data_IF_838958379006
#
_entry.id   IF_838958379006
#
_cell.length_a   1.000
_cell.length_b   1.000
_cell.length_c   1.000
_cell.angle_alpha   90.00
_cell.angle_beta   90.00
_cell.angle_gamma   90.00
#
_symmetry.space_group_name_H-M   'P 1'
#
loop_
_entity.id
_entity.type
_entity.pdbx_description
1 polymer ?
#
# COMPACT_ATOMS: atom_id res chain seq x y z
N UNK A 1 -8.05 21.63 4.81
CA UNK A 1 -6.88 21.89 4.99
C UNK A 1 -6.19 22.94 3.77
N UNK A 2 -5.40 23.75 4.15
CA UNK A 2 -4.64 24.77 2.85
C UNK A 2 -4.04 24.43 1.34
N UNK A 3 -4.82 24.30 0.52
CA UNK A 3 -3.91 23.88 -0.70
C UNK A 3 -2.26 23.77 -0.55
N UNK A 4 -1.74 24.72 -0.43
CA UNK A 4 -0.47 25.19 0.05
C UNK A 4 0.25 24.23 0.90
N UNK A 5 -0.56 23.61 1.86
CA UNK A 5 0.30 22.78 2.65
C UNK A 5 -0.12 21.48 1.80
N UNK A 6 -1.13 21.06 1.35
CA UNK A 6 -1.16 19.55 0.60
C UNK A 6 -0.76 19.23 -0.36
N UNK A 7 0.23 20.80 -1.02
CA UNK A 7 1.48 20.67 -2.13
C UNK A 7 2.95 20.13 -1.31
N UNK A 8 3.33 20.95 -0.34
CA UNK A 8 4.60 20.66 0.38
C UNK A 8 4.36 19.36 0.74
N UNK A 9 3.21 18.55 0.98
CA UNK A 9 3.11 17.05 1.46
C UNK A 9 3.41 15.91 0.37
N UNK A 10 2.74 16.46 -0.70
CA UNK A 10 3.25 15.42 -1.81
C UNK A 10 4.53 15.74 -2.55
N UNK A 11 5.08 16.93 -2.15
CA UNK A 11 6.09 17.24 -2.90
C UNK A 11 7.48 16.12 -1.58
N UNK A 12 7.29 16.28 -0.58
CA UNK A 12 8.25 16.02 0.10
C UNK A 12 8.54 14.23 -0.31
N UNK A 13 7.24 13.38 -0.98
CA UNK A 13 7.28 11.69 -1.21
C UNK A 13 7.86 11.84 -2.42
N UNK A 14 7.34 12.87 -3.51
CA UNK A 14 7.39 12.79 -5.09
C UNK A 14 8.96 13.41 -5.49
N UNK A 15 9.86 12.39 -4.93
CA UNK A 15 11.24 13.11 -5.50
C UNK A 15 11.54 12.36 -6.70
N UNK A 16 12.45 12.84 -7.37
CA UNK A 16 13.25 12.12 -8.65
C UNK A 16 13.03 10.75 -8.64
N UNK A 17 13.92 9.96 -7.31
CA UNK A 17 13.97 9.10 -7.12
C UNK A 17 12.67 8.16 -7.46
N UNK A 18 12.07 8.47 -6.46
CA UNK A 18 10.38 7.86 -6.28
C UNK A 18 9.53 8.15 -7.97
N UNK A 19 9.72 8.80 -8.82
CA UNK A 19 9.09 9.17 -10.15
C UNK A 19 9.53 7.93 -11.11
N UNK A 20 11.29 7.77 -10.67
CA UNK A 20 12.05 6.80 -11.68
C UNK A 20 11.33 5.98 -11.15
N UNK A 21 11.06 5.39 -10.16
CA UNK A 21 10.54 3.84 -9.78
C UNK A 21 9.39 3.82 -10.27
N UNK A 22 8.30 4.65 -9.91
CA UNK A 22 7.26 4.71 -10.49
C UNK A 22 7.07 4.84 -12.16
N UNK A 23 8.41 5.09 -13.53
CA UNK A 23 8.10 4.70 -14.36
C UNK A 23 7.76 5.89 -15.33
N UNK A 24 8.10 7.43 -14.24
CA UNK A 24 7.30 8.72 -15.05
C UNK A 24 8.57 9.87 -14.87
N UNK A 25 8.33 10.74 -16.02
CA UNK A 25 9.57 11.44 -15.87
C UNK A 25 8.98 12.70 -15.30
N UNK A 26 8.26 12.94 -14.58
CA UNK A 26 7.59 14.10 -14.21
C UNK A 26 6.35 14.08 -13.46
N UNK A 27 6.38 14.68 -12.52
CA UNK A 27 4.78 15.20 -11.63
C UNK A 27 3.30 15.08 -12.53
N UNK A 28 3.62 15.96 -13.73
CA UNK A 28 2.35 15.91 -14.59
C UNK A 28 2.09 14.97 -15.36
N UNK A 29 2.69 13.65 -15.45
CA UNK A 29 2.59 12.48 -15.98
C UNK A 29 1.64 11.63 -14.42
N UNK A 30 1.10 12.48 -13.39
CA UNK A 30 0.56 11.81 -12.67
C UNK A 30 -0.75 12.35 -12.53
N UNK A 31 -1.95 11.79 -12.30
CA UNK A 31 -3.52 12.27 -12.14
C UNK A 31 -3.99 12.70 -10.98
N UNK A 32 -3.45 13.59 -9.83
CA UNK A 32 -4.03 13.36 -8.77
C UNK A 32 -5.54 13.05 -8.50
N UNK A 33 -6.05 11.81 -7.51
CA UNK A 33 -7.44 11.80 -7.39
C UNK A 33 -7.59 11.14 -5.86
N UNK A 34 -7.84 12.40 -5.21
CA UNK A 34 -8.61 12.52 -3.63
C UNK A 34 -7.07 11.85 -2.82
N UNK A 35 -6.17 12.38 -2.66
CA UNK A 35 -4.98 12.21 -2.01
C UNK A 35 -3.97 11.09 -2.41
N UNK A 36 -4.13 10.65 -3.61
CA UNK A 36 -3.40 9.11 -4.48
C UNK A 36 -3.23 9.84 -5.84
N UNK A 37 -2.28 9.09 -6.42
CA UNK A 37 -2.01 9.38 -7.90
C UNK A 37 -2.14 8.16 -9.00
N UNK A 38 -2.93 8.34 -9.74
CA UNK A 38 -2.79 7.23 -10.77
C UNK A 38 -1.87 7.69 -12.01
N UNK A 39 -1.59 6.91 -12.85
CA UNK A 39 -0.27 6.69 -13.13
C UNK A 39 -0.78 6.26 -14.59
N UNK A 40 -0.95 7.15 -15.62
CA UNK A 40 -1.35 7.13 -17.00
C UNK A 40 0.16 6.09 -17.86
N UNK A 41 -0.42 4.84 -17.30
CA UNK A 41 0.52 3.89 -18.15
C UNK A 41 0.02 2.51 -18.37
N UNK A 42 -0.16 1.94 -19.30
CA UNK A 42 -0.79 0.55 -19.18
C UNK A 42 -0.22 -0.30 -18.19
N UNK A 43 -1.24 -1.12 -17.74
CA UNK A 43 -0.83 -2.12 -16.95
C UNK A 43 -0.24 -2.90 -17.57
N UNK A 44 0.74 -3.84 -16.66
CA UNK A 44 0.95 -5.00 -17.89
C UNK A 44 1.94 -6.07 -16.55
N UNK A 45 0.78 -7.11 -16.08
CA UNK A 45 1.20 -8.15 -14.81
C UNK A 45 1.49 -9.31 -15.63
N UNK A 46 2.06 -10.20 -15.09
CA UNK A 46 2.07 -12.07 -15.21
C UNK A 46 2.44 -12.38 -14.09
N UNK A 47 1.82 -13.32 -13.38
CA UNK A 47 2.59 -13.69 -11.79
C UNK A 47 2.12 -15.17 -12.35
N UNK A 48 3.30 -16.16 -12.02
CA UNK A 48 3.43 -17.62 -12.28
C UNK A 48 3.26 -18.31 -10.90
N UNK A 49 3.05 -17.37 -9.69
CA UNK A 49 3.54 -18.09 -8.69
C UNK A 49 1.41 -18.23 -8.54
N UNK A 50 0.97 -19.21 -7.33
CA UNK A 50 -0.31 -19.64 -6.78
C UNK A 50 -0.09 -18.99 -5.37
N UNK A 51 0.70 -18.49 -5.18
CA UNK A 51 0.71 -17.78 -3.53
C UNK A 51 1.49 -16.58 -3.62
N UNK A 52 1.54 -15.99 -1.92
CA UNK A 52 2.47 -14.98 -2.33
C UNK A 52 3.95 -14.28 -2.67
N UNK A 53 4.00 -14.26 -3.65
CA UNK A 53 5.64 -14.45 -4.12
C UNK A 53 6.03 -12.43 -3.39
N UNK A 54 6.52 -12.75 -2.37
CA UNK A 54 7.13 -11.24 -1.88
C UNK A 54 8.19 -11.34 -2.67
N UNK A 55 9.13 -9.95 -2.54
CA UNK A 55 10.38 -9.53 -2.56
C UNK A 55 11.63 -9.97 -2.17
N UNK A 56 12.38 -10.47 -2.50
CA UNK A 56 13.48 -9.92 -1.16
C UNK A 56 13.76 -8.99 -0.15
N UNK A 57 13.90 -9.03 0.79
CA UNK A 57 14.06 -7.48 1.62
C UNK A 57 15.31 -6.43 1.49
N UNK A 58 15.01 -5.21 1.13
CA UNK A 58 16.36 -4.55 0.90
C UNK A 58 17.10 -4.22 2.42
N UNK A 59 18.32 -4.90 2.44
CA UNK A 59 19.40 -4.86 3.43
C UNK A 59 19.67 -3.06 3.44
N UNK A 60 19.70 -2.55 4.50
CA UNK A 60 20.72 -1.48 4.62
C UNK A 60 21.01 -1.36 6.04
N UNK A 61 22.39 -0.65 5.99
CA UNK A 61 23.64 -0.66 7.38
C UNK A 61 23.46 0.80 7.51
N UNK A 62 23.19 1.11 8.82
CA UNK A 62 22.87 2.49 9.32
C UNK A 62 23.47 2.51 10.77
N UNK A 63 24.63 3.26 11.20
CA UNK A 63 25.18 3.30 12.51
C UNK A 63 25.57 1.81 13.00
N UNK A 64 26.08 0.85 12.23
CA UNK A 64 26.71 -0.40 12.14
C UNK A 64 25.31 -1.21 12.61
N UNK A 65 24.44 -0.70 12.89
CA UNK A 65 23.30 -1.71 12.78
C UNK A 65 22.81 -2.00 11.53
N UNK A 66 21.94 -3.32 10.87
CA UNK A 66 21.66 -4.26 10.08
C UNK A 66 19.83 -3.90 9.90
N UNK A 67 18.95 -3.53 8.57
CA UNK A 67 17.80 -3.42 9.15
C UNK A 67 17.61 -4.06 7.45
N UNK A 68 16.37 -4.62 7.65
CA UNK A 68 15.77 -5.54 6.36
C UNK A 68 14.29 -4.76 6.12
N UNK A 69 14.23 -4.17 4.78
CA UNK A 69 13.05 -3.33 4.54
C UNK A 69 12.22 -4.03 3.58
N UNK A 70 11.36 -4.43 3.31
CA UNK A 70 10.02 -4.82 3.16
C UNK A 70 9.90 -4.14 1.28
N UNK A 71 9.74 -5.11 0.37
CA UNK A 71 9.85 -4.49 -1.00
C UNK A 71 8.74 -4.08 -1.45
N UNK A 72 7.64 -5.56 -1.39
CA UNK A 72 6.72 -5.93 -2.29
C UNK A 72 6.19 -7.18 -2.24
N UNK A 73 5.31 -7.56 -3.24
CA UNK A 73 4.77 -8.70 -3.46
C UNK A 73 4.03 -8.91 -5.06
N UNK A 74 3.82 -10.12 -5.32
CA UNK A 74 2.73 -10.57 -6.16
C UNK A 74 2.24 -11.25 -6.00
N UNK A 75 0.45 -11.46 -5.98
CA UNK A 75 -0.07 -12.30 -5.93
C UNK A 75 -1.33 -13.03 -6.61
N UNK A 76 -1.67 -13.97 -7.01
CA UNK A 76 -3.05 -13.83 -7.87
C UNK A 76 -4.40 -13.98 -6.83
N UNK A 77 -4.76 -13.08 -6.62
CA UNK A 77 -6.19 -13.34 -5.76
C UNK A 77 -7.24 -13.45 -6.19
N UNK A 78 -8.01 -14.72 -5.59
CA UNK A 78 -9.17 -14.99 -5.81
C UNK A 78 -10.13 -14.90 -4.77
N UNK A 79 -11.56 -15.50 -5.18
CA UNK A 79 -12.75 -15.41 -3.50
C UNK A 79 -12.45 -16.19 -2.51
N UNK A 80 -11.65 -17.41 -2.94
CA UNK A 80 -11.03 -18.20 -2.10
C UNK A 80 -9.64 -18.05 -0.60
N UNK A 81 -9.54 -16.64 -1.17
CA UNK A 81 -8.38 -16.37 -0.43
C UNK A 81 -8.50 -15.05 0.49
N UNK A 82 -10.23 -14.81 0.38
CA UNK A 82 -10.25 -13.59 1.14
C UNK A 82 -11.05 -14.57 2.75
N UNK A 83 -10.23 -13.43 3.39
CA UNK A 83 -10.43 -13.75 4.97
C UNK A 83 -11.94 -13.94 5.36
N UNK A 84 -12.07 -15.00 6.14
CA UNK A 84 -13.32 -15.26 6.70
C UNK A 84 -13.12 -15.31 8.40
N UNK A 85 -12.65 -14.55 8.79
CA UNK A 85 -12.06 -14.55 10.50
C UNK A 85 -10.83 -13.05 10.74
N UNK A 86 -11.49 -12.29 11.46
CA UNK A 86 -10.25 -11.38 11.80
C UNK A 86 -9.21 -11.80 12.48
N UNK A 87 -8.33 -10.57 12.55
CA UNK A 87 -6.62 -11.25 11.87
C UNK A 87 -6.67 -11.28 13.95
N UNK A 88 -5.60 -12.59 14.02
CA UNK A 88 -5.11 -12.79 15.52
C UNK A 88 -4.68 -11.52 16.27
N UNK A 89 -5.34 -11.62 17.20
CA UNK A 89 -4.93 -10.68 18.47
C UNK A 89 -3.75 -10.16 18.93
N UNK A 90 -2.54 -11.10 18.53
CA UNK A 90 -1.31 -10.78 19.00
C UNK A 90 -0.60 -10.54 18.45
N UNK A 91 -1.14 -10.18 16.87
CA UNK A 91 -0.52 -9.53 15.72
C UNK A 91 0.02 -7.89 16.24
N UNK A 92 -0.89 -7.21 16.69
CA UNK A 92 -0.56 -5.97 17.11
C UNK A 92 0.76 -5.88 18.60
N UNK A 93 1.05 -6.80 18.96
CA UNK A 93 1.74 -6.97 20.40
C UNK A 93 3.44 -7.16 19.70
N UNK A 94 3.25 -7.92 19.08
CA UNK A 94 4.98 -8.70 18.20
C UNK A 94 5.11 -8.41 17.07
N UNK A 95 4.39 -7.63 16.17
CA UNK A 95 5.18 -7.29 15.26
C UNK A 95 5.28 -5.60 15.50
N UNK A 96 6.85 -5.37 15.23
CA UNK A 96 7.26 -3.79 14.74
C UNK A 96 7.65 -3.65 13.77
N UNK A 97 7.78 -3.19 12.78
CA UNK A 97 8.41 -2.84 11.66
C UNK A 97 9.24 -1.93 11.64
N UNK A 98 10.37 -1.85 10.91
CA UNK A 98 11.25 -0.55 10.84
C UNK A 98 11.00 0.76 10.73
N UNK A 99 11.26 1.66 11.84
CA UNK A 99 10.72 2.87 11.82
C UNK A 99 9.44 2.93 12.65
N UNK A 100 8.84 1.79 13.61
CA UNK A 100 8.11 1.58 14.27
C UNK A 100 7.55 2.87 15.77
N UNK A 101 7.43 4.05 15.85
CA UNK A 101 7.65 4.95 16.72
C UNK A 101 6.18 4.35 17.76
N UNK A 102 6.28 3.80 19.33
CA UNK A 102 5.09 3.67 20.17
C UNK A 102 4.32 4.34 20.60
N UNK A 103 5.62 6.02 21.10
CA UNK A 103 4.93 6.93 22.23
C UNK A 103 4.49 7.98 21.11
N UNK A 104 4.84 8.15 19.63
CA UNK A 104 3.71 9.00 18.86
C UNK A 104 2.46 8.44 18.74
N UNK A 105 1.98 6.74 18.91
CA UNK A 105 0.75 7.00 19.08
C UNK A 105 0.15 6.58 20.28
N UNK A 106 0.59 7.54 21.32
CA UNK A 106 0.37 7.19 23.16
C UNK A 106 -0.88 7.67 23.32
N UNK A 107 -2.01 8.63 22.31
CA UNK A 107 -2.90 9.25 22.48
C UNK A 107 -3.98 9.14 21.37
N UNK A 108 -3.54 9.30 20.00
CA UNK A 108 -4.12 9.45 19.15
C UNK A 108 -3.14 8.24 17.86
N UNK A 109 -3.79 7.39 17.07
CA UNK A 109 -2.97 6.86 16.07
C UNK A 109 -2.68 7.63 14.96
N UNK A 110 -1.00 7.52 14.82
CA UNK A 110 -0.32 8.05 13.47
C UNK A 110 0.12 7.36 12.84
N UNK A 111 0.62 6.33 13.21
CA UNK A 111 1.59 5.28 12.20
C UNK A 111 0.58 4.14 12.61
N UNK A 112 0.41 2.62 11.39
CA UNK A 112 0.39 1.59 11.70
C UNK A 112 0.94 0.43 10.82
N UNK A 113 1.13 -0.51 11.76
CA UNK A 113 1.44 -1.54 11.07
C UNK A 113 1.27 -1.56 9.49
N UNK A 114 1.69 -1.29 8.68
CA UNK A 114 1.13 -1.31 7.41
C UNK A 114 1.38 -2.61 6.83
N UNK A 115 0.59 -3.02 5.92
CA UNK A 115 0.33 -4.40 5.27
C UNK A 115 0.69 -4.63 3.79
N UNK A 116 1.47 -5.19 2.98
CA UNK A 116 2.03 -5.46 2.29
C UNK A 116 0.62 -5.81 1.06
N UNK A 117 -0.10 -6.95 1.92
CA UNK A 117 -1.57 -7.31 1.20
C UNK A 117 -1.96 -7.34 2.82
N UNK A 118 -3.44 -6.64 2.62
CA UNK A 118 -4.21 -6.94 3.88
C UNK A 118 -4.84 -8.03 3.82
N UNK A 119 -4.73 -8.30 5.42
CA UNK A 119 -4.95 -9.70 5.95
C UNK A 119 -6.78 -10.30 5.23
N UNK A 120 -7.59 -9.15 4.75
CA UNK A 120 -9.01 -8.89 4.08
C UNK A 120 -9.29 -9.96 2.60
N UNK A 121 -7.88 -9.71 1.87
CA UNK A 121 -7.18 -10.48 0.64
C UNK A 121 -6.57 -11.32 0.49
N UNK A 122 -5.98 -11.88 1.63
CA UNK A 122 -5.34 -12.49 1.90
C UNK A 122 -4.88 -12.95 3.52
N UNK A 123 -5.71 -13.96 4.11
CA UNK A 123 -5.32 -14.11 5.44
C UNK A 123 -3.45 -14.81 5.68
N UNK A 124 -3.40 -13.89 6.65
CA UNK A 124 -1.88 -14.58 7.17
C UNK A 124 -1.95 -14.91 8.23
N UNK A 125 -2.28 -16.73 8.17
CA UNK A 125 -1.80 -17.80 9.86
C UNK A 125 -0.54 -17.46 9.87
N UNK A 126 0.64 -17.18 9.39
CA UNK A 126 2.11 -17.15 9.58
C UNK A 126 2.67 -15.71 9.66
N UNK A 127 1.84 -15.31 10.10
CA UNK A 127 2.17 -13.51 10.24
C UNK A 127 3.80 -13.36 10.97
N UNK A 128 3.94 -14.61 12.02
CA UNK A 128 5.00 -14.45 13.03
C UNK A 128 6.40 -14.32 11.58
N UNK A 129 5.99 -15.24 10.31
CA UNK A 129 7.26 -15.72 9.83
C UNK A 129 7.63 -14.79 8.63
N UNK A 130 8.73 -14.32 8.10
CA UNK A 130 9.29 -12.71 7.01
C UNK A 130 8.38 -11.72 7.62
N UNK A 131 8.37 -11.27 8.55
CA UNK A 131 7.51 -10.14 9.48
C UNK A 131 8.34 -8.94 8.58
N UNK A 132 9.56 -8.90 8.29
CA UNK A 132 10.71 -8.24 7.43
C UNK A 132 9.76 -8.18 5.99
N UNK A 133 9.49 -8.71 5.19
CA UNK A 133 9.44 -8.73 3.92
C UNK A 133 7.50 -8.54 4.04
N UNK A 134 6.57 -8.52 4.83
CA UNK A 134 5.46 -8.12 5.04
C UNK A 134 4.48 -6.94 5.61
N UNK A 135 5.41 -6.21 6.59
CA UNK A 135 5.03 -4.87 7.50
C UNK A 135 6.36 -3.85 7.38
N UNK A 136 5.48 -2.53 7.31
CA UNK A 136 5.93 -1.51 7.13
C UNK A 136 5.34 -0.57 8.07
N UNK A 137 6.25 0.50 8.42
CA UNK A 137 5.59 1.63 9.04
C UNK A 137 4.89 3.02 8.05
N UNK A 138 3.56 2.99 8.30
CA UNK A 138 2.56 3.22 7.27
C UNK A 138 1.67 4.30 8.06
N UNK A 139 1.53 5.44 7.47
CA UNK A 139 0.85 6.48 8.31
C UNK A 139 -1.13 5.91 8.66
N UNK A 140 -1.30 6.75 9.14
CA UNK A 140 -2.67 6.54 9.55
C UNK A 140 -4.04 6.92 8.08
N UNK A 141 -3.25 8.05 7.68
CA UNK A 141 -4.05 8.49 6.30
C UNK A 141 -4.01 7.70 5.51
N UNK A 142 -2.70 7.08 5.38
CA UNK A 142 -2.41 6.27 4.21
C UNK A 142 -2.59 4.45 4.10
N UNK A 143 -2.98 4.14 5.17
CA UNK A 143 -3.41 2.48 5.93
C UNK A 143 -5.04 2.71 6.11
N UNK A 144 -5.41 3.94 6.44
CA UNK A 144 -6.85 3.37 6.92
C UNK A 144 -8.47 3.34 6.02
N UNK A 145 -8.72 2.64 5.75
CA UNK A 145 -10.30 2.77 4.75
C UNK A 145 -11.12 3.92 5.41
N UNK A 146 -11.32 4.78 3.83
CA UNK A 146 -12.43 5.58 3.89
C UNK A 146 -13.76 5.19 3.10
N UNK A 147 -14.65 5.12 3.75
CA UNK A 147 -16.03 5.09 3.67
C UNK A 147 -16.73 6.44 2.63
N UNK A 148 -17.25 5.96 1.57
CA UNK A 148 -18.05 7.28 1.28
C UNK A 148 -19.17 7.60 1.73
N UNK A 149 -19.86 8.72 2.33
CA UNK A 149 -20.53 9.53 2.56
C UNK A 149 -21.78 9.08 2.13
N UNK A 150 -22.90 9.56 2.52
CA UNK A 150 -24.30 9.30 1.62
C UNK A 150 -24.39 9.83 0.28
N UNK A 151 -23.38 11.16 0.13
CA UNK A 151 -23.29 12.03 -0.72
C UNK A 151 -22.52 11.38 -2.05
N UNK A 152 -21.43 10.29 -1.88
CA UNK A 152 -20.85 9.99 -2.60
C UNK A 152 -19.08 10.75 -2.30
N UNK A 153 -18.92 11.47 -1.51
CA UNK A 153 -17.61 11.98 -0.62
C UNK A 153 -16.65 11.31 -0.04
N UNK A 154 -15.77 11.15 -0.16
CA UNK A 154 -15.07 10.20 0.74
C UNK A 154 -14.47 10.74 1.94
N UNK A 155 -14.75 10.49 3.20
CA UNK A 155 -14.12 11.10 4.38
C UNK A 155 -12.62 11.21 4.48
N UNK A 156 -11.87 10.62 3.72
CA UNK A 156 -10.57 10.48 3.99
C UNK A 156 -9.45 10.76 2.80
N UNK A 157 -9.67 9.73 1.61
CA UNK A 157 -9.59 9.74 0.44
C UNK A 157 -9.12 8.94 0.08
N UNK A 158 -8.68 8.00 -0.81
CA UNK A 158 -8.31 7.05 -2.08
C UNK A 158 -6.70 6.56 -1.50
N UNK A 159 -6.65 6.18 -0.15
CA UNK A 159 -5.59 5.09 0.15
C UNK A 159 -5.00 4.01 -0.21
N UNK A 160 -4.31 2.78 0.69
CA UNK A 160 -4.51 1.80 0.54
C UNK A 160 -5.32 1.16 0.88
N UNK A 161 -6.10 1.23 1.54
CA UNK A 161 -7.19 0.20 2.13
C UNK A 161 -8.87 0.55 1.41
N UNK A 162 -8.61 1.56 0.43
CA UNK A 162 -9.80 2.00 -0.42
C UNK A 162 -9.79 1.32 -1.70
N UNK A 163 -8.39 0.85 -2.18
CA UNK A 163 -7.81 0.33 -3.41
C UNK A 163 -8.19 -1.19 -2.96
N UNK A 164 -8.22 -1.61 -1.94
CA UNK A 164 -7.97 -3.14 -1.38
C UNK A 164 -9.59 -3.27 -0.86
N UNK A 165 -10.09 -2.21 -0.42
CA UNK A 165 -11.87 -2.70 -0.66
C UNK A 165 -12.08 -3.05 -1.83
N UNK A 166 -11.76 -2.75 -2.68
CA UNK A 166 -12.33 -2.41 -4.35
C UNK A 166 -11.78 -3.92 -5.06
N UNK A 167 -10.88 -4.09 -4.68
CA UNK A 167 -10.69 -5.47 -5.18
C UNK A 167 -11.27 -6.62 -4.46
N UNK A 168 -11.62 -6.25 -3.54
CA UNK A 168 -12.25 -7.19 -2.07
C UNK A 168 -13.73 -7.84 -2.63
N UNK A 169 -14.48 -6.19 -2.97
CA UNK A 169 -15.68 -6.37 -3.60
C UNK A 169 -15.90 -6.95 -4.64
N UNK A 170 -14.60 -6.62 -5.54
CA UNK A 170 -14.71 -7.72 -6.79
C UNK A 170 -14.92 -8.85 -7.00
N UNK A 171 -13.94 -9.34 -5.77
CA UNK A 171 -13.66 -10.67 -6.07
C UNK A 171 -15.05 -11.23 -5.19
N UNK A 172 -15.25 -10.79 -4.47
CA UNK A 172 -16.32 -11.22 -3.39
C UNK A 172 -17.88 -11.29 -4.46
N UNK A 173 -18.18 -10.39 -5.14
CA UNK A 173 -19.02 -10.23 -6.39
C UNK A 173 -19.33 -10.94 -7.56
N UNK A 174 -17.99 -12.09 -7.52
CA UNK A 174 -17.42 -12.52 -8.96
C UNK A 174 -17.10 -13.91 -8.86
N UNK A 175 -17.95 -14.84 -9.11
CA UNK A 175 -17.23 -16.14 -7.85
C UNK A 175 -15.71 -16.99 -9.29
N UNK A 176 -16.23 -16.25 -10.83
CA UNK A 176 -15.23 -16.85 -11.47
C UNK A 176 -14.71 -15.38 -11.91
N UNK A 177 -13.66 -14.92 -10.98
CA UNK A 177 -12.84 -13.90 -11.17
C UNK A 177 -11.51 -14.18 -10.58
N UNK A 178 -10.59 -13.63 -10.74
CA UNK A 178 -9.13 -13.21 -10.20
C UNK A 178 -8.51 -11.77 -10.25
N UNK A 179 -7.61 -11.75 -9.45
CA UNK A 179 -7.13 -10.14 -9.46
C UNK A 179 -5.48 -10.58 -9.48
N UNK A 180 -4.60 -10.10 -10.40
CA UNK A 180 -3.47 -10.16 -11.09
C UNK A 180 -2.91 -8.55 -9.65
N UNK A 181 -2.75 -9.39 -8.60
CA UNK A 181 -2.05 -8.18 -7.36
C UNK A 181 -0.55 -7.54 -7.47
N UNK A 182 -0.42 -6.50 -7.65
CA UNK A 182 0.61 -6.00 -7.49
C UNK A 182 0.98 -5.17 -6.44
N UNK A 183 2.17 -5.25 -5.33
CA UNK A 183 2.23 -3.78 -4.93
C UNK A 183 3.97 -3.91 -4.71
N UNK A 184 4.05 -2.28 -4.30
CA UNK A 184 5.77 -2.11 -4.26
C UNK A 184 5.95 -0.95 -3.29
N UNK A 185 6.39 -0.98 -2.41
CA UNK A 185 6.69 -0.06 -1.63
C UNK A 185 7.92 0.54 -2.26
N UNK A 186 7.85 2.20 -1.90
CA UNK A 186 8.98 2.94 -3.23
C UNK A 186 9.25 3.68 -2.20
N UNK A 187 10.70 3.56 -2.21
CA UNK A 187 11.72 4.29 -1.11
C UNK A 187 12.34 5.57 -1.89
N UNK A 188 13.00 6.19 -1.30
CA UNK A 188 14.53 7.44 -1.51
C UNK A 188 15.62 6.54 -1.10
N UNK A 189 16.45 6.48 -1.95
CA UNK A 189 17.61 6.25 -1.62
C UNK A 189 18.13 5.17 -0.48
N UNK A 190 18.16 5.87 0.75
CA UNK A 190 18.21 5.25 1.74
C UNK A 190 17.42 5.61 3.20
N UNK A 191 16.41 5.85 2.44
CA UNK A 191 15.02 5.71 3.50
C UNK A 191 14.83 4.64 4.59
N UNK A 192 14.41 4.46 5.51
CA UNK A 192 14.10 3.39 6.55
C UNK A 192 12.68 3.33 6.63
N UNK A 193 11.43 4.59 6.14
CA UNK A 193 9.97 3.92 5.46
C UNK A 193 9.87 4.75 4.57
N UNK A 194 8.73 4.05 3.83
CA UNK A 194 9.03 4.00 2.32
C UNK A 194 7.97 5.65 2.19
N UNK A 195 8.57 6.01 0.93
CA UNK A 195 7.79 7.41 0.92
C UNK A 195 5.73 7.02 0.05
N UNK A 196 6.02 6.02 -0.39
CA UNK A 196 4.54 5.35 -0.49
C UNK A 196 4.91 3.96 -1.16
N UNK A 197 3.25 3.68 -1.57
CA UNK A 197 2.82 2.56 -2.18
C UNK A 197 2.50 2.80 -3.73
N UNK A 198 3.02 1.95 -4.75
CA UNK A 198 2.92 1.42 -6.02
C UNK A 198 1.85 0.14 -6.05
N UNK A 199 0.67 0.28 -6.20
CA UNK A 199 -0.38 -0.85 -6.47
C UNK A 199 -0.44 -0.64 -7.61
N UNK A 200 -0.70 -1.67 -8.55
CA UNK A 200 -1.31 -2.44 -9.84
C UNK A 200 -1.81 -3.64 -9.41
N UNK A 201 -3.69 -3.43 -10.11
CA UNK A 201 -4.36 -4.97 -10.20
C UNK A 201 -4.79 -4.94 -11.55
N UNK A 202 -4.80 -6.28 -11.78
CA UNK A 202 -5.57 -6.49 -13.15
C UNK A 202 -6.80 -7.20 -12.86
N UNK A 203 -8.02 -6.70 -13.20
CA UNK A 203 -9.11 -7.17 -12.35
C UNK A 203 -9.47 -8.29 -13.87
N UNK A 204 -9.86 -9.83 -13.75
CA UNK A 204 -10.21 -10.41 -14.74
C UNK A 204 -11.56 -11.18 -14.26
N UNK A 205 -12.12 -11.62 -15.21
CA UNK A 205 -13.23 -12.64 -14.87
C UNK A 205 -13.69 -13.70 -16.31
N UNK A 206 -14.21 -14.76 -15.98
CA UNK A 206 -14.73 -15.47 -16.62
C UNK A 206 -15.85 -14.78 -17.54
N UNK A 207 -16.36 -14.88 -18.62
CA UNK A 207 -17.20 -14.37 -18.93
C UNK A 207 -17.94 -15.86 -19.63
N UNK A 208 -19.97 -16.14 -19.69
CA UNK A 208 -20.42 -17.07 -20.09
C UNK A 208 -19.65 -17.56 -21.73
N UNK A 209 -19.77 -16.49 -22.44
CA UNK A 209 -19.23 -16.16 -23.70
C UNK A 209 -17.63 -16.95 -24.15
N UNK A 210 -16.84 -17.17 -23.32
CA UNK A 210 -15.06 -17.05 -23.41
C UNK A 210 -14.86 -18.25 -22.15
N UNK A 211 -13.81 -19.14 -22.40
CA UNK A 211 -14.13 -20.06 -21.79
C UNK A 211 -12.65 -19.64 -20.99
N UNK A 212 -11.68 -18.39 -21.28
CA UNK A 212 -10.55 -17.85 -20.75
C UNK A 212 -11.11 -16.57 -20.06
N UNK A 213 -10.09 -16.02 -19.00
CA UNK A 213 -10.64 -14.79 -18.15
C UNK A 213 -10.48 -13.59 -19.40
N UNK A 214 -11.31 -12.73 -19.30
CA UNK A 214 -10.63 -11.41 -19.64
C UNK A 214 -10.57 -10.23 -18.70
N UNK A 215 -10.24 -9.30 -19.45
CA UNK A 215 -9.81 -8.41 -18.30
C UNK A 215 -10.58 -7.07 -18.31
N UNK A 216 -11.31 -7.15 -17.33
CA UNK A 216 -12.68 -6.32 -17.06
C UNK A 216 -12.21 -4.35 -17.01
N UNK A 217 -11.19 -4.09 -15.46
CA UNK A 217 -10.12 -3.26 -15.79
C UNK A 217 -8.82 -3.53 -15.11
N UNK A 218 -8.32 -2.34 -14.90
CA UNK A 218 -7.00 -1.80 -14.20
C UNK A 218 -6.48 -1.06 -13.54
N UNK A 219 -5.89 -1.45 -12.45
CA UNK A 219 -5.46 -0.18 -11.32
C UNK A 219 -4.25 0.21 -11.45
N UNK A 220 -3.27 1.35 -11.45
CA UNK A 220 -1.98 1.73 -11.62
C UNK A 220 -1.82 3.07 -10.65
N UNK A 221 -1.81 2.90 -9.61
CA UNK A 221 -1.96 4.00 -8.77
C UNK A 221 -0.69 3.88 -7.56
N UNK A 222 -0.21 5.26 -6.94
CA UNK A 222 0.79 5.27 -6.36
C UNK A 222 0.06 6.35 -4.99
N UNK A 223 0.20 6.08 -4.04
CA UNK A 223 -0.58 6.19 -2.51
C UNK A 223 0.86 6.41 -1.80
N UNK A 224 0.68 8.01 -1.47
CA UNK A 224 1.65 8.74 -0.87
C UNK A 224 1.79 8.01 0.64
N UNK A 225 3.09 7.70 1.77
CA UNK A 225 2.66 7.63 2.17
C UNK A 225 2.29 8.59 4.04
N UNK A 226 1.63 9.52 3.44
CA UNK A 226 1.96 10.93 4.53
C UNK A 226 0.86 10.64 5.30
N UNK A 227 0.52 12.05 6.42
CA UNK A 227 -0.31 12.14 6.80
C UNK A 227 -0.47 13.64 6.92
N UNK A 228 -1.54 14.45 7.27
CA UNK A 228 -1.21 15.82 6.80
C UNK A 228 -1.15 16.55 8.77
N UNK A 229 -1.16 15.99 9.42
CA UNK A 229 -0.59 15.89 10.78
C UNK A 229 1.18 15.87 10.82
N UNK A 230 1.45 15.13 9.94
CA UNK A 230 3.01 14.71 10.26
C UNK A 230 3.58 15.80 9.15
N UNK A 231 5.21 16.15 9.29
CA UNK A 231 6.01 16.18 9.25
C UNK A 231 6.93 15.02 9.01
N UNK A 232 7.27 13.92 8.72
CA UNK A 232 8.32 13.16 8.30
C UNK A 232 9.37 13.11 7.66
N UNK A 233 11.04 12.42 8.58
CA UNK A 233 11.85 12.26 7.67
C UNK A 233 11.92 10.43 7.38
N UNK A 234 11.83 10.05 6.20
CA UNK A 234 11.94 9.06 5.86
C UNK A 234 13.56 8.35 6.05
N UNK A 235 13.75 8.74 6.18
CA UNK A 235 15.34 8.70 5.90
C UNK A 235 16.12 8.17 7.93
N UNK A 236 15.49 8.82 8.27
CA UNK A 236 15.56 8.79 10.04
C UNK A 236 14.34 7.48 10.19
N UNK A 237 13.20 7.84 9.65
CA UNK A 237 11.94 7.11 10.60
C UNK A 237 10.86 8.86 11.86
N UNK A 238 11.36 9.57 11.68
CA UNK A 238 11.70 10.74 12.46
C UNK A 238 10.29 11.33 12.23
N UNK A 239 9.30 11.60 12.74
CA UNK A 239 7.69 11.84 12.25
C UNK A 239 7.47 13.09 14.01
N UNK A 240 7.72 14.37 13.25
CA UNK A 240 7.17 15.61 14.09
C UNK A 240 5.61 15.65 13.86
N UNK A 241 5.04 15.75 14.97
CA UNK A 241 3.70 16.58 14.72
C UNK A 241 3.11 17.69 14.51
N UNK A 242 2.68 17.86 13.55
CA UNK A 242 2.34 19.67 12.96
C UNK A 242 1.38 20.10 13.96
N UNK A 243 0.95 21.25 14.55
CA UNK A 243 0.05 22.06 15.07
C UNK A 243 -0.87 22.76 13.77
#
# INVERSE_FOLDING_TARGET
MNRLKEYELFDAVLTKTVLKQLGVSSKDRLIFDNGSFHIRRKVRLTISSRGLDFYQSKRIVKSEEEVLLPIGCKVLLTKNFLANKPRPKEFSKKVTPVGWDKELNSSVTYINRGHIIAHELYPDDNWECDKDRKYFTQTEWSNKSSKATKEGDLKVGKNLAYYESEIKKFLDENTNSQVLYYVKLIYSDDDLIPRGICLKAIFNKKTEKYSNFVTIKSIHVFIPNIDSRLKIDYKDAIFTVLE
#
